data_IF_876078881747
#
_entry.id   IF_876078881747
#
_cell.length_a   1.000
_cell.length_b   1.000
_cell.length_c   1.000
_cell.angle_alpha   90.00
_cell.angle_beta   90.00
_cell.angle_gamma   90.00
#
_symmetry.space_group_name_H-M   'P 1'
#
loop_
_entity.id
_entity.type
_entity.pdbx_description
1 polymer ?
#
# COMPACT_ATOMS: atom_id res chain seq x y z
N UNK A 1 -4.89 24.39 26.16
CA UNK A 1 -4.76 23.64 24.43
C UNK A 1 -4.89 23.95 23.07
N UNK A 2 -4.87 24.85 22.82
CA UNK A 2 -5.71 24.97 21.32
C UNK A 2 -5.55 24.06 19.98
N UNK A 3 -6.11 23.33 19.50
CA UNK A 3 -5.80 22.86 18.46
C UNK A 3 -5.59 23.28 17.47
N UNK A 4 -4.60 23.58 16.43
CA UNK A 4 -4.18 23.92 15.46
C UNK A 4 -4.47 23.56 14.11
N UNK A 5 -4.78 24.33 12.74
CA UNK A 5 -4.45 24.13 11.67
C UNK A 5 -3.58 23.04 10.73
N UNK A 6 -2.32 23.35 11.77
CA UNK A 6 -1.09 22.26 11.34
C UNK A 6 -0.94 21.40 12.13
N UNK A 7 -1.55 21.11 13.30
CA UNK A 7 -1.85 19.94 14.05
C UNK A 7 -3.06 18.96 13.36
N UNK A 8 -3.64 19.86 12.63
CA UNK A 8 -5.38 19.06 11.62
C UNK A 8 -4.50 18.16 10.44
N UNK A 9 -3.44 19.07 9.66
CA UNK A 9 -2.86 18.88 8.48
C UNK A 9 -1.99 17.92 8.83
N UNK A 10 -0.90 17.89 10.36
CA UNK A 10 -0.16 17.12 11.01
C UNK A 10 -0.75 15.58 10.62
N UNK A 11 -2.22 15.45 11.62
CA UNK A 11 -2.86 14.52 12.24
C UNK A 11 -2.77 13.25 10.78
N UNK A 12 -2.07 11.93 11.50
CA UNK A 12 -2.02 10.88 11.03
C UNK A 12 -3.33 10.28 11.10
N UNK A 13 -3.64 9.59 9.89
CA UNK A 13 -4.95 9.05 9.16
C UNK A 13 -5.08 7.73 8.89
N UNK A 14 -6.11 6.63 10.05
CA UNK A 14 -6.04 5.24 9.33
C UNK A 14 -7.06 5.29 8.01
N UNK A 15 -6.19 4.24 6.82
CA UNK A 15 -7.53 4.34 5.89
C UNK A 15 -8.09 3.29 5.65
N UNK A 16 -7.46 1.95 5.53
CA UNK A 16 -7.95 0.66 5.61
C UNK A 16 -6.90 0.30 6.24
N UNK A 17 -7.75 -1.46 6.77
CA UNK A 17 -7.50 -2.21 7.54
C UNK A 17 -7.95 -3.59 7.03
N UNK A 18 -6.42 -4.47 7.00
CA UNK A 18 -6.98 -5.73 6.72
C UNK A 18 -6.51 -6.92 7.88
N UNK A 19 -7.35 -7.73 8.31
CA UNK A 19 -6.89 -9.26 9.13
C UNK A 19 -6.04 -9.97 8.58
N UNK A 20 -4.99 -10.74 9.21
CA UNK A 20 -4.13 -11.26 8.94
C UNK A 20 -5.02 -13.12 8.79
N UNK A 21 -4.69 -13.88 7.87
CA UNK A 21 -5.86 -15.50 7.87
C UNK A 21 -6.05 -15.78 9.03
N UNK A 22 -4.21 -15.84 9.98
CA UNK A 22 -4.61 -16.49 11.76
C UNK A 22 -5.04 -15.81 12.26
N UNK A 23 -5.44 -14.45 12.07
CA UNK A 23 -6.35 -13.78 13.15
C UNK A 23 -5.36 -12.89 14.26
N UNK A 24 -4.28 -13.03 13.96
CA UNK A 24 -2.84 -12.99 14.82
C UNK A 24 -2.94 -11.17 15.05
N UNK A 25 -2.95 -10.32 14.03
CA UNK A 25 -2.81 -9.38 13.48
C UNK A 25 -3.69 -8.84 12.73
N UNK A 26 -3.57 -7.57 12.52
CA UNK A 26 -4.03 -6.39 11.40
C UNK A 26 -3.06 -5.82 10.48
N UNK A 27 -3.07 -5.58 9.65
CA UNK A 27 -2.14 -4.31 8.75
C UNK A 27 -2.94 -2.94 8.40
N UNK A 28 -2.75 -2.12 8.54
CA UNK A 28 -3.35 -0.62 8.72
C UNK A 28 -2.41 -0.04 7.95
N UNK A 29 -3.33 1.11 6.65
CA UNK A 29 -2.49 1.57 5.89
C UNK A 29 -2.87 3.16 6.83
N UNK A 30 -1.53 3.61 7.27
CA UNK A 30 -1.57 4.59 7.94
C UNK A 30 -1.09 5.83 6.97
N UNK A 31 -2.03 7.08 6.54
CA UNK A 31 -1.64 8.41 6.08
C UNK A 31 -1.07 9.18 6.75
N UNK A 32 -0.09 9.97 6.20
CA UNK A 32 1.06 11.08 6.98
C UNK A 32 1.45 12.05 6.10
N UNK A 33 2.51 12.81 6.69
CA UNK A 33 2.68 14.03 5.86
C UNK A 33 3.98 13.36 5.06
N UNK A 34 4.39 13.86 4.06
CA UNK A 34 6.06 13.18 3.77
C UNK A 34 7.12 14.13 4.81
N UNK A 35 8.45 13.89 4.46
CA UNK A 35 9.66 14.15 5.20
C UNK A 35 9.65 15.67 4.87
N UNK A 36 9.41 16.57 4.34
CA UNK A 36 9.16 18.47 4.03
C UNK A 36 7.73 18.59 4.28
N UNK A 37 7.03 18.12 4.34
CA UNK A 37 5.38 18.39 4.92
C UNK A 37 4.99 19.08 3.72
N UNK A 38 5.46 18.63 2.60
CA UNK A 38 4.55 19.34 1.38
C UNK A 38 3.81 18.27 0.67
N UNK A 39 3.93 17.11 1.11
CA UNK A 39 2.95 15.67 0.17
C UNK A 39 2.39 14.79 1.14
N UNK A 40 1.11 13.82 1.03
CA UNK A 40 0.69 13.47 1.98
C UNK A 40 1.16 11.65 1.08
N UNK A 41 1.85 10.69 1.88
CA UNK A 41 2.62 9.50 1.87
C UNK A 41 1.83 8.51 2.92
N UNK A 42 1.71 7.15 2.33
CA UNK A 42 1.21 6.22 3.68
C UNK A 42 2.27 4.77 3.70
N UNK A 43 1.94 4.58 4.57
CA UNK A 43 2.72 3.39 5.01
C UNK A 43 1.82 2.16 5.82
N UNK A 44 2.37 1.14 5.67
CA UNK A 44 1.63 -0.03 6.15
C UNK A 44 2.04 -0.29 7.56
N UNK A 45 1.40 -0.53 8.59
CA UNK A 45 1.65 -1.32 9.88
C UNK A 45 1.18 -2.75 10.29
N UNK A 46 1.92 -3.31 11.34
CA UNK A 46 0.85 -4.53 11.77
C UNK A 46 0.99 -4.03 13.10
N UNK A 47 -0.18 -4.20 13.18
CA UNK A 47 -1.09 -4.40 14.82
C UNK A 47 -1.57 -5.38 15.16
N UNK A 48 -0.20 -5.98 16.17
CA UNK A 48 -0.65 -7.04 17.00
C UNK A 48 -2.16 -6.96 17.71
N UNK A 49 -3.06 -8.02 17.71
CA UNK A 49 -4.40 -7.93 18.50
C UNK A 49 -4.57 -8.63 19.61
N UNK A 50 -3.27 -8.64 20.62
CA UNK A 50 -3.12 -8.95 21.34
C UNK A 50 -2.87 -7.27 22.37
N UNK A 51 -3.05 -6.43 21.39
CA UNK A 51 -2.63 -4.96 22.09
C UNK A 51 -0.89 -4.94 22.18
N UNK A 52 -0.35 -6.06 21.88
CA UNK A 52 1.31 -5.57 21.85
C UNK A 52 1.83 -4.46 20.93
N UNK A 53 2.69 -3.75 20.41
CA UNK A 53 3.06 -2.50 20.31
C UNK A 53 3.35 -2.55 18.68
N UNK A 54 2.23 -1.85 17.79
CA UNK A 54 2.77 -1.65 16.32
C UNK A 54 3.74 -1.50 15.76
N UNK A 55 4.25 -2.08 14.38
CA UNK A 55 5.44 -2.16 14.20
C UNK A 55 5.21 -2.03 12.45
N UNK A 56 5.72 -0.82 12.31
CA UNK A 56 5.56 -0.17 10.92
C UNK A 56 6.71 -1.46 9.71
N UNK A 57 5.76 -1.56 8.34
CA UNK A 57 6.40 -2.87 7.36
C UNK A 57 6.47 -1.91 6.06
N UNK A 58 6.03 -0.70 6.15
CA UNK A 58 6.53 -0.16 5.06
C UNK A 58 7.36 1.37 5.33
N UNK A 59 8.29 1.86 4.38
CA UNK A 59 8.59 3.22 4.54
C UNK A 59 8.78 4.06 2.97
N UNK A 60 8.64 5.49 3.29
CA UNK A 60 9.27 6.14 2.07
C UNK A 60 8.08 7.06 1.72
N UNK A 61 8.22 7.96 0.49
CA UNK A 61 7.74 8.90 -0.33
C UNK A 61 6.54 8.13 -0.83
N UNK A 62 6.24 6.70 -0.81
CA UNK A 62 5.52 6.32 -1.52
C UNK A 62 3.92 6.07 -0.56
N UNK A 63 2.67 5.97 -1.64
CA UNK A 63 1.29 5.68 -0.97
C UNK A 63 1.09 4.12 -1.17
N UNK A 64 1.36 3.42 0.02
CA UNK A 64 1.00 2.16 0.37
C UNK A 64 -0.29 2.06 1.09
N UNK A 65 -1.26 1.64 -0.05
CA UNK A 65 -2.65 1.62 0.81
C UNK A 65 -3.55 0.37 -0.03
N UNK A 66 -4.63 -0.04 0.71
CA UNK A 66 -5.23 -1.08 0.74
C UNK A 66 -5.14 -2.46 0.58
N UNK A 67 -4.27 -2.58 2.18
CA UNK A 67 -3.87 -4.05 2.83
C UNK A 67 -5.10 -5.12 2.03
N UNK A 68 -4.30 -6.12 1.63
CA UNK A 68 -5.21 -7.30 1.22
C UNK A 68 -4.08 -8.49 1.75
N UNK A 69 -4.49 -9.74 2.70
CA UNK A 69 -3.82 -11.20 2.61
C UNK A 69 -3.89 -11.85 1.53
N UNK A 70 -3.02 -13.02 0.97
CA UNK A 70 -3.64 -13.81 0.43
C UNK A 70 -3.07 -15.12 1.78
N UNK A 71 -3.72 -15.91 1.14
CA UNK A 71 -3.76 -17.51 1.84
C UNK A 71 -2.66 -17.56 2.63
N UNK A 72 -1.74 -17.62 2.05
CA UNK A 72 -0.02 -17.70 2.91
C UNK A 72 0.08 -16.75 3.46
N UNK A 73 -0.22 -15.90 4.08
CA UNK A 73 0.11 -15.01 5.12
C UNK A 73 1.01 -13.74 4.20
N UNK A 74 1.26 -13.68 3.22
CA UNK A 74 1.63 -13.20 2.12
C UNK A 74 0.86 -11.80 2.18
N UNK A 75 0.95 -10.39 2.03
CA UNK A 75 0.36 -8.94 2.12
C UNK A 75 0.50 -8.33 0.89
N UNK A 76 -0.58 -8.52 0.43
CA UNK A 76 -0.34 -7.19 -0.57
C UNK A 76 -1.12 -6.17 -0.59
N UNK A 77 -0.81 -5.09 -1.52
CA UNK A 77 -0.92 -3.87 -1.24
C UNK A 77 -1.20 -2.56 -2.34
N UNK A 78 -1.97 -1.84 -2.71
CA UNK A 78 -1.75 -0.83 -3.34
C UNK A 78 -0.68 0.01 -3.36
N UNK A 79 0.53 0.06 -4.66
CA UNK A 79 1.61 1.48 -4.23
C UNK A 79 1.98 1.73 -5.38
N UNK A 80 1.99 3.27 -5.25
CA UNK A 80 2.55 4.11 -6.53
C UNK A 80 4.48 3.92 -6.61
N UNK A 81 4.88 3.14 -5.43
CA UNK A 81 6.13 3.33 -5.65
C UNK A 81 6.82 2.89 -7.14
N UNK A 82 7.73 3.20 -7.44
CA UNK A 82 9.31 2.72 -8.77
C UNK A 82 10.05 1.67 -8.17
N UNK A 83 9.77 0.48 -9.38
CA UNK A 83 11.18 -0.17 -9.12
C UNK A 83 11.64 0.49 -10.70
N UNK A 84 13.15 1.17 -10.19
CA UNK A 84 14.53 0.95 -11.01
C UNK A 84 14.15 2.60 -12.28
N UNK A 85 13.85 3.28 -11.15
CA UNK A 85 13.46 4.84 -12.21
C UNK A 85 15.17 5.23 -12.02
N UNK A 86 15.66 5.67 -12.99
CA UNK A 86 17.33 6.05 -13.26
C UNK A 86 16.93 7.48 -13.04
N UNK A 87 15.71 7.95 -13.13
CA UNK A 87 15.25 9.49 -12.64
C UNK A 87 14.09 9.52 -12.56
N UNK A 88 13.46 10.10 -11.50
CA UNK A 88 11.96 10.66 -11.39
C UNK A 88 11.96 11.25 -12.26
N UNK A 89 10.69 10.86 -12.67
CA UNK A 89 10.23 12.32 -13.85
C UNK A 89 8.81 12.76 -12.85
N UNK A 90 9.19 14.37 -12.01
CA UNK A 90 8.47 14.61 -10.95
C UNK A 90 6.60 14.59 -11.84
N UNK A 91 6.58 15.00 -13.26
CA UNK A 91 5.27 15.06 -14.02
C UNK A 91 5.08 13.85 -14.29
N UNK A 92 5.52 12.44 -14.11
CA UNK A 92 4.78 10.81 -14.25
C UNK A 92 3.74 10.73 -13.26
N UNK A 93 2.53 10.68 -13.63
CA UNK A 93 1.36 10.04 -12.62
C UNK A 93 2.25 8.96 -12.21
N UNK A 94 1.92 8.96 -10.72
CA UNK A 94 2.72 7.39 -10.60
C UNK A 94 1.73 6.54 -10.00
N UNK A 95 1.30 5.71 -11.25
CA UNK A 95 0.59 4.68 -11.04
C UNK A 95 0.83 3.51 -9.86
N UNK A 96 -0.56 3.64 -9.65
CA UNK A 96 -0.81 2.64 -8.67
C UNK A 96 -0.38 0.71 -9.32
N UNK A 97 0.35 0.26 -8.79
CA UNK A 97 0.20 -1.31 -8.82
C UNK A 97 0.23 -2.34 -7.84
N UNK A 98 -0.47 -3.47 -8.13
CA UNK A 98 -0.10 -4.56 -6.61
C UNK A 98 1.23 -4.75 -6.59
N UNK A 99 1.75 -4.57 -5.50
CA UNK A 99 2.51 -5.13 -4.49
C UNK A 99 2.66 -6.35 -3.63
N UNK A 100 3.25 -6.98 -3.40
CA UNK A 100 3.49 -8.26 -2.63
C UNK A 100 5.02 -8.02 -1.10
N UNK A 101 3.99 -7.89 0.48
CA UNK A 101 5.39 -8.51 0.96
C UNK A 101 5.63 -9.89 1.48
N UNK A 102 6.36 -10.49 1.52
CA UNK A 102 6.26 -12.15 1.31
C UNK A 102 5.78 -12.23 3.37
N UNK A 103 4.95 -13.69 3.65
CA UNK A 103 4.85 -14.29 4.62
C UNK A 103 5.88 -13.91 5.52
N UNK A 104 7.30 -14.90 4.85
CA UNK A 104 8.72 -14.21 5.94
C UNK A 104 9.35 -13.08 6.18
N UNK A 105 8.55 -12.31 5.85
CA UNK A 105 9.21 -10.89 5.32
C UNK A 105 9.68 -10.65 4.16
N UNK A 106 10.84 -9.26 4.00
CA UNK A 106 11.82 -9.23 3.42
C UNK A 106 11.18 -7.74 2.37
N UNK A 107 12.02 -8.04 1.48
CA UNK A 107 11.61 -6.47 -0.04
C UNK A 107 9.82 -7.03 -0.07
N UNK A 108 9.04 -6.07 -0.49
CA UNK A 108 8.12 -6.15 -1.60
C UNK A 108 8.18 -6.12 -3.07
N UNK A 109 7.75 -7.06 -3.74
CA UNK A 109 7.77 -7.36 -5.23
C UNK A 109 6.59 -6.79 -5.75
N UNK A 110 6.60 -6.48 -7.10
CA UNK A 110 5.29 -5.80 -7.78
C UNK A 110 5.16 -7.25 -8.55
N UNK A 111 3.71 -6.87 -8.44
CA UNK A 111 2.93 -8.24 -8.99
C UNK A 111 1.67 -7.80 -10.87
N UNK A 112 1.76 -6.65 -10.66
CA UNK A 112 1.45 -5.86 -11.54
C UNK A 112 1.97 -4.85 -12.23
N UNK A 113 2.14 -4.63 -13.68
CA UNK A 113 2.23 -3.52 -14.30
C UNK A 113 1.34 -2.69 -15.31
N UNK A 114 0.11 -2.43 -15.13
CA UNK A 114 -0.50 -1.59 -15.73
C UNK A 114 -0.19 -0.18 -16.26
N UNK A 115 -0.53 0.28 -17.68
CA UNK A 115 -0.42 1.25 -18.37
C UNK A 115 -0.59 2.09 -17.51
N UNK A 116 -2.39 2.55 -17.17
CA UNK A 116 -2.69 3.73 -16.44
C UNK A 116 -3.01 2.92 -15.03
N UNK A 117 -2.53 2.10 -14.41
CA UNK A 117 -2.24 1.57 -13.03
C UNK A 117 -3.67 0.84 -12.49
N UNK A 118 -3.62 0.34 -11.25
CA UNK A 118 -5.02 -0.29 -10.92
C UNK A 118 -5.91 0.73 -9.43
N UNK A 119 -7.07 0.60 -10.07
CA UNK A 119 -7.68 0.99 -9.06
C UNK A 119 -7.65 0.25 -7.64
N UNK A 120 -8.16 -1.04 -7.72
CA UNK A 120 -8.47 -1.80 -6.55
C UNK A 120 -8.41 -2.71 -6.88
N UNK A 121 -7.96 -3.89 -6.24
CA UNK A 121 -7.56 -5.39 -6.10
C UNK A 121 -7.59 -6.49 -4.68
N UNK A 122 -7.94 -7.95 -5.00
CA UNK A 122 -8.04 -8.74 -4.17
C UNK A 122 -7.56 -9.99 -4.41
N UNK A 123 -7.16 -10.71 -3.22
CA UNK A 123 -6.67 -11.87 -3.21
C UNK A 123 -7.84 -12.71 -3.36
N UNK A 124 -8.10 -14.17 -4.19
CA UNK A 124 -8.90 -14.97 -3.71
C UNK A 124 -8.49 -15.60 -2.05
N UNK A 125 -9.55 -16.26 -1.46
CA UNK A 125 -9.41 -16.78 -0.29
C UNK A 125 -8.62 -18.27 -0.37
N UNK A 126 -8.59 -18.95 -1.51
CA UNK A 126 -8.04 -20.39 -1.43
C UNK A 126 -7.42 -20.83 -2.16
N UNK A 127 -6.53 -19.81 -3.14
CA UNK A 127 -5.97 -19.99 -4.39
C UNK A 127 -5.03 -19.09 -4.38
N UNK A 128 -3.62 -19.35 -5.31
CA UNK A 128 -2.29 -18.17 -5.72
C UNK A 128 -3.18 -17.25 -6.79
N UNK A 129 -4.27 -16.71 -6.61
CA UNK A 129 -4.94 -15.62 -7.62
C UNK A 129 -5.49 -14.21 -6.83
N UNK A 130 -5.45 -13.48 -7.74
CA UNK A 130 -6.56 -12.22 -7.16
C UNK A 130 -6.71 -11.28 -8.59
N UNK A 131 -8.14 -11.05 -8.35
CA UNK A 131 -8.38 -10.19 -9.66
C UNK A 131 -8.34 -8.32 -8.84
N UNK A 132 -8.48 -7.72 -10.26
CA UNK A 132 -7.82 -6.53 -10.31
C UNK A 132 -9.15 -5.36 -11.18
N UNK A 133 -8.91 -4.18 -11.04
CA UNK A 133 -9.76 -3.01 -11.58
C UNK A 133 -8.73 -2.21 -12.42
N UNK A 134 -8.75 -1.88 -13.50
CA UNK A 134 -7.67 -0.94 -14.20
C UNK A 134 -8.43 -0.19 -15.44
N UNK A 135 -8.06 1.20 -15.37
CA UNK A 135 -8.44 1.52 -16.90
C UNK A 135 -7.59 0.87 -17.86
N UNK A 136 -8.36 0.84 -19.31
CA UNK A 136 -7.84 0.34 -20.18
C UNK A 136 -7.81 1.60 -21.26
N UNK A 137 -6.59 1.07 -22.47
CA UNK A 137 -6.68 2.25 -23.62
C UNK A 137 -6.85 1.03 -24.50
N UNK A 138 -7.61 2.15 -25.44
CA UNK A 138 -7.49 0.85 -26.68
C UNK A 138 -6.59 0.96 -27.49
N UNK A 139 -5.80 -0.55 -27.52
CA UNK A 139 -4.57 -0.56 -28.71
C UNK A 139 -3.02 -0.53 -27.66
N UNK A 140 -3.85 -0.15 -26.48
CA UNK A 140 -2.38 -0.29 -25.23
C UNK A 140 -2.57 -2.08 -24.36
N UNK A 141 -1.46 -2.20 -24.93
CA UNK A 141 -1.23 -4.03 -24.26
C UNK A 141 -1.55 -3.72 -22.60
N UNK A 142 -2.16 -4.57 -21.93
CA UNK A 142 -2.03 -4.57 -20.73
C UNK A 142 -2.22 -6.01 -19.85
N UNK A 143 -2.34 -6.36 -18.83
CA UNK A 143 -2.55 -7.62 -18.00
C UNK A 143 -3.17 -8.88 -17.86
#
# INVERSE_FOLDING_TARGET
>A
MTYTVEQHIALKRVGAIAASPDGTWLAVSVERLDRDGAKYVSDLWKLPTDGGPAVQLTRGDSKDKAPCFRHDGALGFLSNRQPNEVKPDDEAEKRMQVWLLPAEGGEPRQLTDEPLGVEAFRFARRADRLVYFAPVLLGVAHE
#
